data_IF_865962915124
#
_entry.id   IF_865962915124
#
_cell.length_a   1.000
_cell.length_b   1.000
_cell.length_c   1.000
_cell.angle_alpha   90.00
_cell.angle_beta   90.00
_cell.angle_gamma   90.00
#
_symmetry.space_group_name_H-M   'P 1'
#
loop_
_entity.id
_entity.type
_entity.pdbx_description
1 polymer ?
#
# COMPACT_ATOMS: atom_id res chain seq x y z
N UNK A 1 7.65 -8.61 4.79
CA UNK A 1 6.36 -8.54 5.31
C UNK A 1 6.06 -6.83 5.02
N UNK A 2 5.08 -6.49 4.65
CA UNK A 2 5.32 -5.27 3.88
C UNK A 2 3.75 -4.19 4.39
N UNK A 3 3.77 -3.03 5.29
CA UNK A 3 2.99 -1.68 4.90
C UNK A 3 2.89 -1.63 3.87
N UNK A 4 1.57 -1.31 3.03
CA UNK A 4 1.91 -0.06 2.20
C UNK A 4 0.68 0.72 2.68
N UNK A 5 1.48 1.79 2.66
CA UNK A 5 1.04 3.46 2.82
C UNK A 5 0.63 3.92 1.07
N UNK A 6 -0.57 3.71 0.95
CA UNK A 6 -0.90 4.33 -0.43
C UNK A 6 -1.31 5.98 -0.22
N UNK A 7 -0.23 7.05 -0.53
CA UNK A 7 -0.76 8.34 -0.26
C UNK A 7 -1.78 8.97 -1.47
N UNK A 8 -2.22 8.78 -2.61
CA UNK A 8 -3.22 9.58 -2.91
C UNK A 8 -3.97 9.28 -4.08
N UNK A 9 -4.26 7.71 -4.59
CA UNK A 9 -4.65 7.29 -5.59
C UNK A 9 -5.88 6.64 -5.69
N UNK A 10 -7.25 6.75 -5.52
CA UNK A 10 -8.65 6.30 -5.76
C UNK A 10 -9.52 7.01 -7.02
N UNK A 11 -10.11 6.54 -8.06
CA UNK A 11 -10.78 7.28 -8.70
C UNK A 11 -12.39 7.00 -8.28
N UNK A 12 -13.31 8.01 -8.56
CA UNK A 12 -14.48 7.53 -7.72
C UNK A 12 -15.31 6.75 -9.03
N UNK A 13 -16.66 6.44 -8.92
CA UNK A 13 -17.36 5.69 -9.87
C UNK A 13 -17.54 6.75 -11.11
N UNK A 14 -16.69 8.16 -10.91
CA UNK A 14 -16.93 8.91 -12.63
C UNK A 14 -15.53 9.22 -13.00
N UNK A 15 -14.54 8.06 -12.13
CA UNK A 15 -13.19 8.43 -12.76
C UNK A 15 -12.30 10.09 -12.59
N UNK A 16 -13.10 10.25 -11.27
CA UNK A 16 -12.54 11.23 -11.26
C UNK A 16 -11.46 11.18 -9.83
N UNK A 17 -10.22 11.89 -9.51
CA UNK A 17 -9.50 11.87 -8.63
C UNK A 17 -10.08 12.08 -7.53
N UNK A 18 -10.10 11.00 -6.50
CA UNK A 18 -10.73 11.69 -5.05
C UNK A 18 -9.59 12.24 -4.10
N UNK A 19 -9.14 12.73 -3.60
CA UNK A 19 -8.21 13.44 -2.80
C UNK A 19 -8.79 13.41 -0.93
N UNK A 20 -7.95 12.74 -0.33
CA UNK A 20 -8.28 12.48 1.02
C UNK A 20 -6.71 12.71 1.89
N UNK A 21 -6.67 13.36 2.83
CA UNK A 21 -5.16 13.45 3.66
C UNK A 21 -4.69 12.28 4.25
N UNK A 22 -3.61 11.95 3.35
CA UNK A 22 -2.77 10.67 3.70
C UNK A 22 -3.32 9.48 4.40
N UNK A 23 -4.70 8.95 3.57
CA UNK A 23 -5.52 7.98 4.15
C UNK A 23 -4.54 6.62 3.64
N UNK A 24 -4.05 5.79 4.51
CA UNK A 24 -3.64 4.64 4.22
C UNK A 24 -4.81 3.95 3.20
N UNK A 25 -4.69 3.68 1.80
CA UNK A 25 -5.80 2.83 1.44
C UNK A 25 -5.35 1.04 1.33
N UNK A 26 -3.94 0.83 1.83
CA UNK A 26 -3.74 -1.11 2.03
C UNK A 26 -3.20 -1.32 3.45
N UNK A 27 -3.43 -1.40 4.07
CA UNK A 27 -2.32 -1.96 5.42
C UNK A 27 -2.40 -3.40 4.82
N UNK A 28 -0.79 -3.92 4.04
CA UNK A 28 -0.74 -5.76 4.27
C UNK A 28 -0.35 -5.66 5.46
N UNK A 29 -0.64 -7.10 5.79
CA UNK A 29 0.29 -7.66 6.47
C UNK A 29 0.93 -9.23 5.97
N UNK A 30 1.74 -9.59 5.39
CA UNK A 30 2.36 -10.70 4.99
C UNK A 30 3.76 -11.52 5.78
N UNK A 31 3.24 -12.38 6.02
CA UNK A 31 4.47 -13.51 7.00
C UNK A 31 5.62 -14.03 6.22
N UNK A 32 5.78 -14.14 5.42
CA UNK A 32 6.97 -14.84 4.60
C UNK A 32 7.75 -14.78 3.42
N UNK A 33 8.94 -14.76 3.78
CA UNK A 33 10.35 -15.19 2.38
C UNK A 33 10.72 -16.38 2.23
N UNK A 34 9.88 -17.27 2.63
CA UNK A 34 10.01 -18.84 1.81
C UNK A 34 8.72 -19.62 1.29
N UNK A 35 7.80 -18.82 0.94
CA UNK A 35 6.62 -19.81 1.06
C UNK A 35 6.21 -18.69 -0.12
N UNK A 36 6.37 -19.36 -1.50
CA UNK A 36 6.37 -18.77 -3.02
C UNK A 36 5.41 -17.71 -2.96
N UNK A 37 5.78 -16.34 -3.99
CA UNK A 37 5.21 -15.76 -4.35
C UNK A 37 3.55 -14.82 -3.91
N UNK A 38 3.72 -15.10 -2.66
CA UNK A 38 2.73 -14.96 -1.92
C UNK A 38 2.07 -13.26 -1.73
N UNK A 39 2.96 -12.09 -1.75
CA UNK A 39 3.06 -10.60 -1.57
C UNK A 39 3.33 -9.68 -2.94
N UNK A 40 2.88 -10.22 -3.95
CA UNK A 40 3.50 -8.77 -5.37
C UNK A 40 1.60 -8.28 -5.14
N UNK A 41 1.72 -6.96 -5.35
CA UNK A 41 0.46 -5.93 -5.19
C UNK A 41 -0.41 -6.85 -6.17
N UNK A 42 -0.16 -6.82 -7.32
CA UNK A 42 -0.47 -7.62 -8.73
C UNK A 42 -0.72 -8.65 -9.17
N UNK A 43 0.09 -9.78 -8.34
CA UNK A 43 -0.18 -10.80 -8.39
C UNK A 43 -0.68 -11.86 -7.23
N UNK A 44 -2.41 -12.25 -7.46
CA UNK A 44 -2.91 -12.47 -6.31
C UNK A 44 -2.94 -13.75 -5.90
N UNK A 45 -2.82 -14.01 -4.17
CA UNK A 45 -3.65 -15.32 -4.03
C UNK A 45 -4.19 -15.70 -2.88
N UNK A 46 -5.22 -15.93 -2.95
CA UNK A 46 -6.81 -16.49 -2.06
C UNK A 46 -6.13 -17.56 -1.27
N UNK A 47 -4.96 -17.48 0.17
CA UNK A 47 -4.88 -18.80 0.31
C UNK A 47 -5.50 -19.84 1.00
N UNK A 48 -6.62 -18.93 1.70
CA UNK A 48 -8.26 -20.51 2.01
C UNK A 48 -9.41 -19.71 1.43
N UNK A 49 -10.14 -19.65 0.28
CA UNK A 49 -11.32 -19.16 -0.02
C UNK A 49 -12.31 -19.59 0.25
N UNK A 50 -12.48 -20.96 1.51
CA UNK A 50 -13.49 -21.06 1.93
C UNK A 50 -13.48 -20.49 3.88
N UNK A 51 -12.23 -19.83 4.04
CA UNK A 51 -12.11 -18.52 5.23
C UNK A 51 -13.21 -17.21 4.68
N UNK A 52 -13.98 -17.24 5.36
CA UNK A 52 -14.92 -15.66 4.53
C UNK A 52 -14.96 -14.89 5.60
N UNK A 53 -14.62 -13.40 4.93
CA UNK A 53 -14.84 -12.27 5.77
C UNK A 53 -15.73 -12.59 7.36
N UNK A 54 -16.03 -11.49 8.56
CA UNK A 54 -16.87 -12.17 9.10
C UNK A 54 -16.82 -10.37 10.24
N UNK A 55 -17.66 -9.30 9.61
CA UNK A 55 -17.34 -8.17 10.31
C UNK A 55 -17.86 -8.06 11.76
N UNK A 56 -18.16 -9.11 12.32
CA UNK A 56 -18.50 -9.75 13.94
C UNK A 56 -17.28 -9.49 14.55
N UNK A 57 -16.50 -10.24 14.06
CA UNK A 57 -15.20 -10.53 14.29
C UNK A 57 -14.38 -9.46 14.82
N UNK A 58 -14.67 -8.76 13.98
CA UNK A 58 -13.62 -6.97 14.12
C UNK A 58 -14.64 -5.93 14.77
N UNK A 59 -16.13 -5.69 14.84
CA UNK A 59 -16.77 -5.08 15.62
C UNK A 59 -15.73 -3.70 16.35
N UNK A 60 -14.99 -4.41 17.37
CA UNK A 60 -14.39 -3.23 17.99
C UNK A 60 -13.21 -2.50 16.94
N UNK A 61 -12.76 -2.45 16.30
CA UNK A 61 -11.67 -2.40 15.51
C UNK A 61 -12.81 -1.31 14.00
N UNK A 62 -13.56 -1.66 14.01
CA UNK A 62 -14.70 -0.79 12.61
C UNK A 62 -14.30 0.42 13.05
N UNK A 63 -14.45 1.53 14.08
CA UNK A 63 -14.16 2.58 14.33
C UNK A 63 -12.69 2.98 13.86
N UNK A 64 -11.74 2.79 13.82
CA UNK A 64 -10.51 3.01 13.80
C UNK A 64 -10.37 2.70 12.42
N UNK A 65 -10.48 1.50 11.83
CA UNK A 65 -10.48 0.79 9.95
C UNK A 65 -11.74 1.76 9.61
N UNK A 66 -12.29 2.27 9.78
CA UNK A 66 -13.28 3.13 8.57
C UNK A 66 -12.40 4.61 9.08
N UNK A 67 -11.62 5.01 9.74
CA UNK A 67 -10.52 6.37 9.89
C UNK A 67 -9.27 6.06 9.29
N UNK A 68 -8.56 4.69 9.55
CA UNK A 68 -7.13 5.49 8.97
C UNK A 68 -7.22 3.79 7.93
N UNK A 69 -7.96 2.82 7.63
CA UNK A 69 -8.10 2.04 6.66
C UNK A 69 -9.15 1.95 5.43
N UNK A 70 -10.01 3.08 5.48
CA UNK A 70 -11.04 3.17 4.97
C UNK A 70 -11.04 2.59 3.32
N UNK A 71 -12.27 2.39 2.87
CA UNK A 71 -12.56 2.21 1.38
C UNK A 71 -13.12 3.73 0.74
N UNK A 72 -12.29 3.84 -0.23
CA UNK A 72 -12.16 5.46 -0.68
C UNK A 72 -13.19 5.73 -1.85
N UNK A 73 -13.66 4.28 -2.30
CA UNK A 73 -14.82 4.50 -2.96
C UNK A 73 -16.24 4.12 -2.57
N UNK A 74 -16.67 3.23 -2.01
CA UNK A 74 -17.62 2.87 -0.76
C UNK A 74 -17.54 3.25 0.44
N UNK A 75 -17.13 4.45 1.23
CA UNK A 75 -16.60 4.46 2.76
C UNK A 75 -17.66 3.75 3.84
N UNK A 76 -18.88 3.74 3.22
CA UNK A 76 -19.73 2.80 4.43
C UNK A 76 -19.96 1.55 4.05
N UNK A 77 -19.19 0.51 2.99
CA UNK A 77 -19.26 -0.70 2.63
C UNK A 77 -18.19 -0.86 3.25
N UNK A 78 -18.27 -2.69 4.06
CA UNK A 78 -16.98 -3.23 4.21
C UNK A 78 -16.25 -4.21 2.87
N UNK A 79 -16.92 -4.50 1.84
CA UNK A 79 -16.12 -5.15 0.65
C UNK A 79 -14.88 -5.17 0.71
N UNK A 80 -14.22 -3.57 0.68
CA UNK A 80 -12.51 -3.85 0.97
C UNK A 80 -12.11 -4.62 1.72
N UNK A 81 -12.93 -4.43 3.05
CA UNK A 81 -12.30 -5.57 4.00
C UNK A 81 -12.18 -6.79 3.99
N UNK A 82 -13.27 -7.13 3.65
CA UNK A 82 -13.66 -8.57 2.35
C UNK A 82 -12.38 -8.97 1.85
N UNK A 83 -11.96 -7.94 1.16
CA UNK A 83 -11.62 -8.09 -0.07
C UNK A 83 -9.80 -8.32 0.29
N UNK A 84 -9.63 -6.80 1.20
CA UNK A 84 -7.98 -7.90 1.66
C UNK A 84 -7.74 -8.77 3.06
N UNK A 85 -8.72 -9.28 3.56
CA UNK A 85 -9.32 -10.90 4.04
C UNK A 85 -8.67 -11.72 3.26
N UNK A 86 -9.45 -11.74 2.46
CA UNK A 86 -9.56 -12.67 1.47
C UNK A 86 -8.46 -12.84 0.33
N UNK A 87 -7.35 -11.72 -0.02
CA UNK A 87 -6.60 -11.64 -0.30
C UNK A 87 -5.50 -11.69 -0.46
N UNK A 88 -5.09 -11.40 1.18
CA UNK A 88 -3.93 -11.68 2.04
C UNK A 88 -4.39 -11.97 3.56
N UNK A 89 -5.17 -11.54 4.37
CA UNK A 89 -5.35 -11.93 5.82
C UNK A 89 -5.06 -13.21 5.69
N UNK A 90 -6.01 -14.20 4.61
CA UNK A 90 -5.90 -15.61 4.80
C UNK A 90 -5.20 -16.39 4.78
N UNK A 91 -3.71 -15.62 3.93
CA UNK A 91 -2.58 -16.04 3.74
C UNK A 91 -1.25 -15.56 5.08
N UNK A 92 -1.48 -14.68 5.09
CA UNK A 92 -0.99 -13.76 6.96
C UNK A 92 -1.32 -14.80 7.68
N UNK A 93 -2.72 -15.50 7.96
CA UNK A 93 -3.27 -16.55 9.16
C UNK A 93 -2.51 -17.85 9.13
N UNK A 94 -1.33 -18.27 8.01
CA UNK A 94 -0.30 -18.99 8.33
C UNK A 94 0.54 -18.62 9.94
N UNK A 95 0.69 -17.50 10.43
CA UNK A 95 1.67 -17.18 11.33
C UNK A 95 0.73 -16.99 12.48
N UNK A 96 0.93 -17.52 13.59
CA UNK A 96 0.86 -17.41 15.04
C UNK A 96 -0.18 -16.04 15.10
N UNK A 97 0.72 -15.72 15.30
CA UNK A 97 0.69 -14.02 15.12
C UNK A 97 -0.23 -13.41 14.56
N UNK A 98 -0.76 -13.81 13.52
CA UNK A 98 -1.89 -13.10 12.85
C UNK A 98 -3.31 -14.00 12.71
N UNK A 99 -2.81 -15.73 12.40
CA UNK A 99 -4.00 -16.55 13.28
C UNK A 99 -5.51 -16.71 13.17
N UNK A 100 -5.87 -15.36 13.12
CA UNK A 100 -7.47 -14.77 13.10
C UNK A 100 -7.85 -13.58 12.38
N UNK A 101 -8.52 -13.25 12.14
CA UNK A 101 -8.95 -11.75 11.50
C UNK A 101 -9.29 -10.73 12.09
N UNK A 102 -9.45 -10.62 13.36
CA UNK A 102 -8.90 -9.76 14.69
C UNK A 102 -7.84 -9.76 14.42
N UNK A 103 -6.71 -10.49 14.68
CA UNK A 103 -5.53 -10.72 15.00
C UNK A 103 -4.93 -9.79 13.76
N UNK A 104 -4.79 -9.90 12.22
CA UNK A 104 -4.61 -9.41 11.40
C UNK A 104 -5.24 -7.70 11.19
N UNK A 105 -6.06 -7.56 11.43
CA UNK A 105 -6.59 -6.41 10.99
C UNK A 105 -6.28 -5.26 12.88
N UNK A 106 -6.41 -5.94 13.45
CA UNK A 106 -5.35 -4.88 14.95
C UNK A 106 -3.99 -4.40 14.80
N UNK A 107 -3.49 -5.96 14.10
CA UNK A 107 -2.12 -5.65 13.94
C UNK A 107 -1.29 -5.05 13.13
N UNK A 108 -2.62 -4.57 11.76
CA UNK A 108 -2.10 -3.86 10.73
C UNK A 108 -2.17 -2.17 11.12
N UNK A 109 -3.55 -2.12 12.25
CA UNK A 109 -3.86 -1.07 12.77
C UNK A 109 -2.47 0.04 14.02
N UNK A 110 -2.16 -1.51 14.40
CA UNK A 110 -1.35 -1.19 15.20
C UNK A 110 0.20 -0.68 14.93
N UNK A 111 0.88 -1.32 13.53
CA UNK A 111 1.86 -0.96 12.58
C UNK A 111 1.99 0.17 12.13
N UNK A 112 0.38 0.65 11.71
CA UNK A 112 0.28 2.07 10.98
C UNK A 112 0.56 2.82 11.83
N UNK A 113 0.20 3.01 13.43
CA UNK A 113 0.35 3.70 14.44
C UNK A 113 1.70 4.20 14.77
N UNK A 114 2.30 2.52 14.87
CA UNK A 114 3.96 2.55 15.01
C UNK A 114 4.46 3.05 14.40
N UNK A 115 4.51 3.23 13.12
CA UNK A 115 5.63 3.95 12.19
C UNK A 115 4.67 5.23 11.45
N UNK A 116 4.07 5.27 11.62
CA UNK A 116 3.75 6.67 11.35
C UNK A 116 4.17 7.37 10.63
N UNK A 117 4.10 6.78 9.19
CA UNK A 117 4.75 7.43 7.74
C UNK A 117 3.58 8.71 7.32
N UNK A 118 3.09 9.34 7.94
CA UNK A 118 2.53 10.50 7.27
C UNK A 118 3.02 11.61 8.08
N UNK A 119 3.43 11.29 9.73
CA UNK A 119 4.25 12.33 10.53
C UNK A 119 5.70 12.06 9.97
N UNK A 120 6.62 11.18 9.52
CA UNK A 120 7.47 10.90 9.39
C UNK A 120 7.91 11.94 8.09
N UNK A 121 6.95 11.76 6.83
CA UNK A 121 6.92 12.82 5.45
C UNK A 121 6.73 14.26 5.89
N UNK A 122 5.68 14.61 7.00
CA UNK A 122 5.67 15.78 7.21
C UNK A 122 6.66 16.38 7.67
N UNK A 123 7.23 15.65 8.75
CA UNK A 123 8.80 16.27 9.51
C UNK A 123 9.49 16.58 8.47
N UNK A 124 9.91 15.52 7.76
CA UNK A 124 10.65 16.11 6.30
C UNK A 124 10.42 16.83 5.71
N UNK A 125 9.45 17.47 5.82
CA UNK A 125 8.92 18.19 4.83
C UNK A 125 7.98 18.04 3.21
N UNK A 126 8.13 16.60 3.28
CA UNK A 126 7.05 15.98 2.26
C UNK A 126 5.74 16.13 2.65
N UNK A 127 5.40 17.35 2.15
CA UNK A 127 4.33 17.18 1.68
C UNK A 127 2.90 17.73 1.26
N UNK A 128 1.65 17.28 0.41
CA UNK A 128 1.18 17.47 -0.42
C UNK A 128 1.39 19.01 -0.90
N UNK A 129 1.65 19.53 -2.25
CA UNK A 129 2.30 20.59 -2.61
C UNK A 129 2.11 20.95 -4.14
N UNK A 130 2.35 22.04 -5.07
CA UNK A 130 2.76 21.66 -6.03
C UNK A 130 3.66 22.28 -6.47
N UNK A 131 4.75 21.86 -5.60
CA UNK A 131 6.34 21.56 -5.59
C UNK A 131 6.47 20.43 -5.78
N UNK A 132 7.55 19.94 -6.44
CA UNK A 132 7.97 18.81 -7.17
C UNK A 132 9.08 18.44 -6.11
N UNK A 133 9.08 17.05 -5.71
CA UNK A 133 10.12 16.28 -4.93
C UNK A 133 11.23 15.53 -6.53
N UNK A 134 12.21 15.26 -5.64
CA UNK A 134 12.94 14.11 -6.75
C UNK A 134 12.62 13.03 -5.70
N UNK A 135 13.50 11.81 -6.19
CA UNK A 135 13.01 10.28 -5.69
C UNK A 135 14.19 10.28 -4.65
N UNK A 136 15.08 10.72 -4.69
CA UNK A 136 16.22 10.96 -3.40
C UNK A 136 15.83 11.36 -2.67
N UNK A 137 15.01 12.90 -2.49
CA UNK A 137 14.00 13.78 -1.39
C UNK A 137 13.82 12.76 -0.70
N UNK A 138 12.22 12.13 -1.36
CA UNK A 138 11.67 11.06 -0.52
C UNK A 138 12.60 9.92 0.03
N UNK A 139 13.33 9.49 -0.59
CA UNK A 139 13.89 8.08 0.17
C UNK A 139 14.76 8.63 0.80
N UNK A 140 15.43 9.48 1.31
CA UNK A 140 16.36 10.01 1.93
C UNK A 140 15.58 10.52 3.36
N UNK A 141 14.36 11.22 3.44
CA UNK A 141 13.30 11.79 4.19
C UNK A 141 12.83 10.49 4.96
N UNK A 142 12.92 9.67 4.24
CA UNK A 142 11.97 7.95 4.90
C UNK A 142 12.93 7.61 5.31
N UNK A 143 13.93 7.31 5.32
CA UNK A 143 16.07 6.34 5.41
C UNK A 143 16.17 7.03 6.91
N UNK A 144 15.81 8.42 6.67
CA UNK A 144 16.26 9.19 7.95
C UNK A 144 15.91 8.86 9.10
N UNK A 145 14.64 8.62 9.13
CA UNK A 145 13.81 8.11 10.21
C UNK A 145 13.88 6.84 10.23
N UNK A 146 13.44 5.76 9.50
CA UNK A 146 13.16 4.55 9.63
C UNK A 146 14.66 3.32 9.42
N UNK A 147 15.79 4.37 8.97
CA UNK A 147 17.27 3.69 8.92
C UNK A 147 17.30 1.90 7.99
N UNK A 148 16.00 2.06 7.27
CA UNK A 148 15.88 1.06 6.28
C UNK A 148 15.56 1.85 5.01
N UNK A 149 15.72 0.99 3.80
CA UNK A 149 15.23 1.01 2.16
C UNK A 149 13.66 0.81 2.77
N UNK A 150 12.78 1.44 2.05
CA UNK A 150 11.61 1.31 1.77
C UNK A 150 11.24 1.39 0.10
N UNK A 151 10.57 1.00 -0.53
CA UNK A 151 9.94 0.81 -2.25
C UNK A 151 8.85 1.72 -2.27
N UNK A 152 9.50 2.95 -3.22
CA UNK A 152 8.55 3.75 -3.75
C UNK A 152 8.05 3.72 -4.79
N UNK A 153 6.63 3.81 -4.86
CA UNK A 153 6.40 3.43 -6.56
C UNK A 153 5.27 4.40 -6.99
N UNK A 154 5.57 4.84 -8.47
CA UNK A 154 4.50 6.22 -8.75
C UNK A 154 4.08 5.70 -10.38
N UNK A 155 2.54 6.49 -10.02
CA UNK A 155 1.89 6.69 -11.67
C UNK A 155 2.97 7.61 -12.23
N UNK A 156 3.60 6.60 -13.21
CA UNK A 156 4.22 7.07 -14.39
C UNK A 156 3.11 8.03 -15.37
N UNK A 157 3.56 8.87 -15.73
CA UNK A 157 3.04 9.60 -17.23
C UNK A 157 2.72 9.09 -18.20
N UNK A 158 1.68 9.26 -19.01
CA UNK A 158 1.15 8.92 -20.36
C UNK A 158 2.36 9.54 -21.73
N UNK A 159 2.48 8.85 -22.75
CA UNK A 159 3.30 9.38 -23.80
C UNK A 159 3.92 11.10 -23.41
N UNK A 160 4.61 11.66 -23.61
CA UNK A 160 5.47 12.93 -23.46
C UNK A 160 5.23 13.50 -22.23
N UNK A 161 4.84 12.92 -21.32
CA UNK A 161 4.90 13.75 -20.02
C UNK A 161 5.76 13.57 -18.77
N UNK A 162 6.20 14.55 -18.50
CA UNK A 162 8.07 14.43 -17.95
C UNK A 162 7.61 14.81 -16.44
N UNK A 163 6.46 14.31 -15.11
CA UNK A 163 6.54 14.08 -14.02
C UNK A 163 5.71 12.85 -13.59
N UNK A 164 6.16 12.16 -12.81
CA UNK A 164 5.23 11.32 -11.87
C UNK A 164 4.58 11.31 -11.07
N UNK A 165 3.20 10.62 -10.34
CA UNK A 165 2.59 11.06 -9.51
C UNK A 165 2.90 10.05 -8.10
N UNK A 166 3.08 10.42 -7.11
CA UNK A 166 3.44 9.58 -5.88
C UNK A 166 2.36 8.77 -5.94
N UNK A 167 2.55 7.37 -5.65
CA UNK A 167 1.59 6.73 -5.78
C UNK A 167 1.66 5.31 -4.59
N UNK A 168 2.55 5.08 -4.14
CA UNK A 168 2.69 4.22 -3.21
C UNK A 168 4.09 3.84 -1.98
N UNK A 169 4.04 3.90 -1.11
CA UNK A 169 5.48 3.95 0.31
C UNK A 169 5.29 2.33 0.43
N UNK A 170 5.59 1.44 0.57
CA UNK A 170 5.86 0.45 1.07
C UNK A 170 7.01 0.10 2.05
N UNK A 171 6.99 0.12 3.43
CA UNK A 171 7.43 -0.38 4.45
C UNK A 171 7.42 -1.52 4.65
N UNK A 172 8.84 -2.15 4.95
CA UNK A 172 9.10 -3.64 5.08
C UNK A 172 9.47 -4.00 6.21
N UNK A 173 8.72 -4.92 6.70
CA UNK A 173 8.97 -5.81 8.29
C UNK A 173 9.42 -7.06 7.90
N UNK A 174 10.08 -7.87 9.31
CA UNK A 174 10.19 -8.89 9.55
C UNK A 174 9.13 -9.58 10.29
N UNK A 175 9.35 -10.86 10.51
CA UNK A 175 8.18 -11.75 11.25
C UNK A 175 7.74 -11.76 12.39
N UNK A 176 8.48 -10.57 13.27
CA UNK A 176 8.58 -9.90 14.61
C UNK A 176 8.23 -8.38 14.46
N UNK A 177 7.86 -7.97 13.27
CA UNK A 177 7.15 -6.63 13.12
C UNK A 177 8.14 -5.82 13.14
N UNK A 178 9.58 -6.02 13.27
CA UNK A 178 10.76 -5.10 12.99
C UNK A 178 11.20 -4.81 11.70
N UNK A 179 11.52 -2.99 11.36
CA UNK A 179 11.90 -2.63 10.10
C UNK A 179 13.29 -3.25 9.46
N UNK A 180 12.90 -3.80 8.17
CA UNK A 180 13.81 -4.35 7.52
C UNK A 180 13.76 -3.59 6.13
N UNK A 181 14.89 -3.80 5.48
CA UNK A 181 15.21 -3.13 4.06
C UNK A 181 14.03 -4.25 2.74
N UNK A 182 13.67 -3.55 2.10
CA UNK A 182 12.76 -3.69 1.33
C UNK A 182 13.96 -4.34 0.51
N UNK A 183 14.21 -5.54 0.36
CA UNK A 183 14.55 -6.18 -0.94
C UNK A 183 14.37 -5.73 -2.04
N UNK A 184 15.50 -5.07 -3.41
CA UNK A 184 15.46 -5.32 -4.65
C UNK A 184 15.17 -6.89 -5.08
N UNK A 185 13.97 -7.43 -5.38
CA UNK A 185 13.81 -8.33 -5.88
C UNK A 185 14.75 -8.96 -7.59
N UNK A 186 15.79 -9.40 -6.68
CA UNK A 186 16.88 -9.75 -8.22
C UNK A 186 16.63 -11.22 -8.36
N UNK A 187 15.53 -11.12 -8.92
CA UNK A 187 14.95 -11.86 -10.27
C UNK A 187 13.91 -11.88 -10.62
N UNK A 188 15.08 -10.65 -11.74
CA UNK A 188 14.37 -11.27 -13.37
C UNK A 188 14.81 -12.89 -13.70
N UNK A 189 13.95 -13.31 -13.95
CA UNK A 189 13.81 -14.99 -14.35
C UNK A 189 13.23 -15.07 -15.35
N UNK A 190 13.18 -15.37 -16.46
CA UNK A 190 12.68 -15.22 -17.76
C UNK A 190 10.83 -15.95 -17.68
N UNK A 191 10.06 -15.61 -18.41
CA UNK A 191 9.13 -15.97 -19.30
C UNK A 191 8.93 -14.77 -20.45
N UNK A 192 9.70 -15.20 -21.38
CA UNK A 192 8.98 -15.23 -22.83
C UNK A 192 8.41 -15.88 -22.53
N UNK A 193 6.93 -15.89 -23.27
CA UNK A 193 5.65 -16.43 -23.45
C UNK A 193 4.55 -16.10 -22.62
N UNK A 194 4.02 -15.61 -22.87
CA UNK A 194 2.18 -15.67 -22.46
C UNK A 194 1.74 -14.68 -23.14
N UNK A 195 0.69 -14.94 -24.09
CA UNK A 195 0.00 -13.51 -25.26
C UNK A 195 -0.36 -12.58 -24.12
N UNK A 196 -0.28 -11.14 -24.94
CA UNK A 196 -1.34 -9.90 -23.85
C UNK A 196 -2.72 -9.83 -23.89
N UNK A 197 -3.33 -10.53 -23.05
CA UNK A 197 -4.50 -10.56 -22.61
C UNK A 197 -4.68 -9.20 -21.92
N UNK A 198 -5.37 -8.02 -22.87
CA UNK A 198 -5.44 -6.93 -21.91
C UNK A 198 -7.37 -6.97 -20.97
N UNK A 199 -6.40 -7.34 -19.76
CA UNK A 199 -7.40 -6.78 -18.70
C UNK A 199 -7.51 -4.81 -18.23
N UNK A 200 -8.46 -4.39 -19.23
CA UNK A 200 -8.52 -3.23 -18.81
C UNK A 200 -8.73 -2.83 -17.24
N UNK A 201 -8.25 -1.94 -16.63
CA UNK A 201 -8.73 -1.38 -15.26
C UNK A 201 -7.62 -1.36 -14.27
N UNK A 202 -6.19 -1.69 -14.35
CA UNK A 202 -5.47 -1.86 -13.28
C UNK A 202 -4.54 -0.16 -13.66
N UNK A 203 -4.50 0.58 -12.43
CA UNK A 203 -3.69 1.66 -12.05
C UNK A 203 -2.33 0.86 -12.04
N UNK A 204 -1.22 1.22 -12.88
CA UNK A 204 0.08 1.25 -13.14
C UNK A 204 0.87 1.50 -12.12
N UNK A 205 1.03 1.38 -11.13
CA UNK A 205 1.93 1.68 -10.13
C UNK A 205 3.50 0.74 -10.24
N UNK A 206 4.23 1.60 -10.70
CA UNK A 206 5.63 1.26 -10.59
C UNK A 206 6.71 2.26 -10.05
N UNK A 207 7.69 1.31 -9.75
CA UNK A 207 9.09 1.60 -9.02
C UNK A 207 9.09 3.33 -9.91
N UNK A 208 9.09 4.22 -8.80
CA UNK A 208 9.26 5.77 -9.25
C UNK A 208 10.54 6.07 -9.79
N UNK A 209 10.62 6.49 -11.14
CA UNK A 209 12.22 6.70 -11.72
C UNK A 209 12.74 8.10 -11.23
N UNK A 210 13.91 7.92 -11.06
CA UNK A 210 15.11 8.57 -10.80
C UNK A 210 15.07 9.50 -11.57
N UNK A 211 15.31 9.85 -12.71
CA UNK A 211 15.03 10.94 -13.37
C UNK A 211 13.83 11.85 -14.05
N UNK A 212 12.77 11.50 -13.48
CA UNK A 212 12.03 12.07 -13.24
C UNK A 212 11.23 12.80 -12.07
N UNK A 213 11.16 13.98 -11.76
CA UNK A 213 10.31 14.81 -10.61
C UNK A 213 8.77 13.83 -10.68
N UNK A 214 8.98 14.06 -8.87
CA UNK A 214 7.55 13.17 -8.26
C UNK A 214 6.39 14.37 -7.57
N UNK A 215 5.68 14.58 -8.45
CA UNK A 215 4.40 15.19 -7.88
C UNK A 215 3.65 14.27 -6.92
N UNK A 216 3.50 15.23 -5.56
CA UNK A 216 2.51 15.14 -4.52
C UNK A 216 1.65 15.99 -4.79
N UNK A 217 0.64 15.34 -4.86
CA UNK A 217 -0.41 16.13 -5.33
C UNK A 217 -1.84 17.05 -4.13
N UNK A 218 -1.85 18.08 -3.69
CA UNK A 218 -2.37 18.75 -2.58
C UNK A 218 -3.65 18.28 -2.34
N UNK A 219 -4.08 18.09 -1.62
CA UNK A 219 -5.83 17.82 -0.56
C UNK A 219 -6.83 19.19 -1.38
N UNK A 220 -8.20 18.71 -1.95
CA UNK A 220 -8.39 19.73 -2.20
C UNK A 220 -9.36 19.87 -1.12
N UNK A 221 -9.41 21.46 -0.50
CA UNK A 221 -10.60 21.87 0.36
C UNK A 221 -11.65 21.44 0.16
N UNK A 222 -12.52 20.48 0.96
CA UNK A 222 -13.81 20.85 0.80
C UNK A 222 -14.32 21.66 0.93
N UNK A 223 -14.78 22.07 0.25
CA UNK A 223 -15.88 23.83 -0.17
C UNK A 223 -16.92 23.59 0.42
#
# INVERSE_FOLDING_TARGET
MFILVQPWLSCDLNNHLIMMPVIVRKIIVCVSRNVCCCCRPNSGMMCNTSWHFNASLIKDLIPEMKKYWPDLIEPSSSEFWKYEWTKHGTCAARAESLNSQHKYFSKALELYHKYNLTNVLKDNRIVPSEQYYTLDDVETAITSFYNVKTKIQCVHPGKGGQVQVLGQIEICVDRDFQLIDCEKSTEEIWSNDIPAVAISGQSELSVCDHSMPIYYPPVPSRS
#
